data_IF_100982320062
#
_entry.id   IF_100982320062
#
_cell.length_a   1.000
_cell.length_b   1.000
_cell.length_c   1.000
_cell.angle_alpha   90.00
_cell.angle_beta   90.00
_cell.angle_gamma   90.00
#
_symmetry.space_group_name_H-M   'P 1'
#
loop_
_entity.id
_entity.type
_entity.pdbx_description
1 polymer ?
#
# COMPACT_ATOMS: atom_id res chain seq x y z
N UNK A 1 -74.23 11.30 5.02
CA UNK A 1 -73.56 12.10 6.00
C UNK A 1 -71.73 11.29 5.64
N UNK A 2 -70.98 11.84 5.81
CA UNK A 2 -69.50 11.20 5.19
C UNK A 2 -69.59 9.77 5.20
N UNK A 3 -68.65 9.00 4.44
CA UNK A 3 -67.55 8.01 4.09
C UNK A 3 -66.29 8.72 2.61
N UNK A 4 -65.50 9.32 3.12
CA UNK A 4 -64.38 9.65 2.51
C UNK A 4 -63.62 8.59 2.16
N UNK A 5 -63.78 8.51 0.70
CA UNK A 5 -62.94 6.83 0.33
C UNK A 5 -61.83 7.94 0.07
N UNK A 6 -61.04 6.42 0.70
CA UNK A 6 -59.04 7.18 0.33
C UNK A 6 -58.97 6.32 -1.06
N UNK A 7 -58.82 7.51 -1.46
CA UNK A 7 -58.04 6.63 -3.05
C UNK A 7 -56.28 6.28 -2.79
N UNK A 8 -55.63 5.20 -2.76
CA UNK A 8 -54.42 5.01 -2.53
C UNK A 8 -53.86 5.96 -3.56
N UNK A 9 -53.48 7.11 -2.83
CA UNK A 9 -52.40 8.12 -3.77
C UNK A 9 -51.31 8.13 -2.44
N UNK A 10 -50.70 7.60 -2.18
CA UNK A 10 -49.22 7.69 -1.60
C UNK A 10 -48.77 6.13 -1.84
N UNK A 11 -47.26 6.57 -2.70
CA UNK A 11 -46.58 7.17 -2.79
C UNK A 11 -45.54 6.29 -3.72
N UNK A 12 -45.52 5.97 -4.95
CA UNK A 12 -44.48 5.54 -5.42
C UNK A 12 -43.67 6.45 -6.39
N UNK A 13 -42.92 7.75 -5.69
CA UNK A 13 -42.22 8.10 -6.21
C UNK A 13 -41.13 7.97 -5.58
N UNK A 14 -40.21 7.44 -5.89
CA UNK A 14 -38.83 7.50 -5.60
C UNK A 14 -37.94 6.54 -5.79
N UNK A 15 -38.08 6.26 -7.34
CA UNK A 15 -37.48 5.01 -8.10
C UNK A 15 -37.31 5.69 -9.24
N UNK A 16 -36.68 7.05 -9.69
CA UNK A 16 -36.64 7.78 -10.72
C UNK A 16 -35.49 7.99 -11.30
N UNK A 17 -34.72 6.92 -12.18
CA UNK A 17 -33.31 8.07 -12.65
C UNK A 17 -32.50 7.15 -12.81
N UNK A 18 -31.68 6.80 -11.37
CA UNK A 18 -30.41 6.25 -11.15
C UNK A 18 -30.07 5.10 -12.18
N UNK A 19 -31.13 4.36 -12.11
CA UNK A 19 -30.99 2.88 -13.12
C UNK A 19 -30.93 2.61 -14.29
N UNK A 20 -31.81 3.50 -15.17
CA UNK A 20 -31.83 3.75 -16.29
C UNK A 20 -29.96 4.28 -16.60
N UNK A 21 -29.95 5.09 -16.27
CA UNK A 21 -28.43 6.08 -16.61
C UNK A 21 -27.01 5.07 -16.67
N UNK A 22 -27.56 3.91 -15.46
CA UNK A 22 -26.72 2.99 -15.35
C UNK A 22 -26.53 1.87 -16.54
N UNK A 23 -27.62 1.62 -16.58
CA UNK A 23 -28.31 0.53 -17.55
C UNK A 23 -27.69 1.29 -19.21
N UNK A 24 -27.87 2.63 -19.55
CA UNK A 24 -27.44 3.21 -21.07
C UNK A 24 -26.39 3.39 -20.61
N UNK A 25 -24.98 3.91 -19.93
CA UNK A 25 -23.52 3.58 -19.62
C UNK A 25 -23.24 2.35 -19.62
N UNK A 26 -23.86 1.69 -19.10
CA UNK A 26 -23.42 0.10 -19.47
C UNK A 26 -23.72 -0.66 -20.75
N UNK A 27 -24.87 -0.04 -21.53
CA UNK A 27 -24.84 -0.75 -23.12
C UNK A 27 -24.50 0.17 -23.68
N UNK A 28 -23.91 1.53 -23.83
CA UNK A 28 -22.68 2.20 -24.15
C UNK A 28 -21.22 1.64 -24.30
N UNK A 29 -20.68 1.20 -23.14
CA UNK A 29 -19.26 0.74 -23.20
C UNK A 29 -18.92 -0.44 -23.97
N UNK A 30 -20.35 -1.06 -24.34
CA UNK A 30 -20.31 -2.15 -25.08
C UNK A 30 -20.70 -2.33 -26.43
N UNK A 31 -20.47 -1.00 -27.21
CA UNK A 31 -20.95 -1.01 -28.64
C UNK A 31 -19.50 -1.29 -29.49
N UNK A 32 -18.45 -2.12 -28.93
CA UNK A 32 -17.96 -2.33 -29.97
C UNK A 32 -16.67 -3.48 -29.61
N UNK A 33 -16.89 -4.21 -28.17
CA UNK A 33 -15.66 -4.90 -27.80
C UNK A 33 -16.45 -6.46 -27.23
N UNK A 34 -15.92 -7.57 -27.90
CA UNK A 34 -16.39 -8.72 -27.45
C UNK A 34 -16.94 -9.35 -25.90
N UNK A 35 -17.71 -9.84 -26.05
CA UNK A 35 -18.09 -10.52 -24.38
C UNK A 35 -16.36 -10.71 -23.96
N UNK A 36 -15.94 -11.44 -24.51
CA UNK A 36 -14.19 -11.68 -24.23
C UNK A 36 -14.10 -10.84 -23.53
N UNK A 37 -13.74 -9.85 -24.27
CA UNK A 37 -12.32 -8.50 -23.91
C UNK A 37 -12.69 -7.71 -22.60
N UNK A 38 -14.08 -7.78 -22.69
CA UNK A 38 -14.67 -7.32 -21.59
C UNK A 38 -14.10 -8.13 -19.70
N UNK A 39 -14.14 -9.20 -20.04
CA UNK A 39 -14.05 -10.25 -19.20
C UNK A 39 -12.25 -10.62 -19.12
N UNK A 40 -11.72 -10.37 -20.19
CA UNK A 40 -10.05 -10.11 -19.98
C UNK A 40 -9.70 -9.09 -19.24
N UNK A 41 -10.68 -7.62 -19.60
CA UNK A 41 -9.79 -6.38 -18.79
C UNK A 41 -10.78 -6.44 -17.83
N UNK A 42 -11.50 -7.02 -17.34
CA UNK A 42 -12.18 -7.28 -15.98
C UNK A 42 -10.61 -8.48 -14.98
N UNK A 43 -9.90 -9.64 -15.77
CA UNK A 43 -8.95 -10.32 -15.48
C UNK A 43 -7.81 -9.67 -15.41
N UNK A 44 -7.60 -8.44 -16.10
CA UNK A 44 -6.30 -7.68 -16.57
C UNK A 44 -6.12 -6.93 -15.26
N UNK A 45 -7.50 -5.77 -14.88
CA UNK A 45 -7.76 -5.10 -14.16
C UNK A 45 -7.43 -5.66 -12.63
N UNK A 46 -8.26 -6.74 -12.71
CA UNK A 46 -7.74 -6.99 -10.95
C UNK A 46 -6.11 -7.59 -10.72
N UNK A 47 -5.68 -8.09 -11.37
CA UNK A 47 -3.99 -8.56 -11.79
C UNK A 47 -3.48 -7.37 -11.23
N UNK A 48 -3.68 -6.48 -12.06
CA UNK A 48 -2.62 -5.37 -12.21
C UNK A 48 -3.18 -4.77 -10.62
N UNK A 49 -4.37 -4.58 -10.33
CA UNK A 49 -4.35 -4.14 -8.99
C UNK A 49 -4.08 -4.61 -7.64
N UNK A 50 -3.61 -6.50 -7.54
CA UNK A 50 -2.95 -7.05 -6.72
C UNK A 50 -1.28 -6.08 -6.72
N UNK A 51 -0.87 -6.34 -8.20
CA UNK A 51 0.68 -5.78 -7.92
C UNK A 51 0.68 -4.65 -7.51
N UNK A 52 -0.19 -3.21 -8.08
CA UNK A 52 -0.19 -2.47 -7.19
C UNK A 52 0.06 -2.23 -6.02
N UNK A 53 -0.70 -3.03 -4.98
CA UNK A 53 -1.05 -3.20 -3.62
C UNK A 53 0.41 -3.94 -3.40
N UNK A 54 0.95 -5.02 -3.77
CA UNK A 54 2.21 -5.73 -3.86
C UNK A 54 3.56 -4.80 -3.48
N UNK A 55 3.25 -3.82 -4.67
CA UNK A 55 4.19 -3.17 -4.71
C UNK A 55 4.01 -1.57 -4.02
N UNK A 56 3.13 -1.43 -3.41
CA UNK A 56 2.94 -0.25 -2.53
C UNK A 56 3.43 -1.00 -0.67
N UNK A 57 2.74 -2.09 -0.70
CA UNK A 57 3.22 -3.07 0.39
C UNK A 57 4.83 -3.21 0.41
N UNK A 58 5.32 -3.73 -0.32
CA UNK A 58 7.12 -3.74 -0.57
C UNK A 58 7.43 -2.16 -0.37
N UNK A 59 7.21 -1.25 -1.03
CA UNK A 59 7.61 0.04 -0.47
C UNK A 59 7.69 0.56 0.80
N UNK A 60 6.46 0.63 1.25
CA UNK A 60 6.05 0.76 3.30
C UNK A 60 6.95 -0.60 3.72
N UNK A 61 7.24 -1.32 3.70
CA UNK A 61 8.26 -2.38 4.03
C UNK A 61 9.24 -1.30 4.11
N UNK A 62 10.34 -1.11 3.14
CA UNK A 62 11.11 -0.49 2.61
C UNK A 62 11.74 0.13 3.36
N UNK A 63 10.78 1.21 3.35
CA UNK A 63 10.71 2.42 4.34
C UNK A 63 10.57 1.79 5.92
N UNK A 64 9.83 1.40 6.46
CA UNK A 64 10.19 0.92 7.84
C UNK A 64 11.24 -0.14 8.61
N UNK A 65 11.57 -0.75 7.48
CA UNK A 65 13.00 -1.58 7.78
C UNK A 65 14.15 -0.35 7.64
N UNK A 66 13.91 0.85 6.80
CA UNK A 66 14.83 1.67 6.81
C UNK A 66 14.97 2.58 7.93
N UNK A 67 13.50 3.22 8.18
CA UNK A 67 13.58 3.55 9.37
C UNK A 67 13.98 2.63 10.73
N UNK A 68 13.77 1.75 10.59
CA UNK A 68 14.23 1.10 12.18
C UNK A 68 15.76 1.01 11.84
N UNK A 69 16.66 0.56 10.62
CA UNK A 69 18.23 0.73 10.86
C UNK A 69 18.80 2.09 10.87
N UNK A 70 17.78 2.99 10.61
CA UNK A 70 18.59 4.61 10.58
C UNK A 70 17.97 4.92 12.57
N UNK A 71 17.25 4.50 13.28
CA UNK A 71 16.78 4.59 14.73
C UNK A 71 17.69 3.84 15.50
N UNK A 72 18.06 2.92 15.14
CA UNK A 72 18.74 1.49 15.41
C UNK A 72 20.67 2.17 15.40
N UNK A 73 20.71 3.09 14.29
CA UNK A 73 22.17 3.57 14.25
C UNK A 73 22.55 4.62 15.11
N UNK A 74 21.06 5.54 15.47
CA UNK A 74 21.29 6.75 15.86
C UNK A 74 21.19 6.62 17.48
N UNK A 75 20.71 5.48 17.78
CA UNK A 75 20.76 4.62 19.29
C UNK A 75 22.64 4.33 19.46
N UNK A 76 22.60 3.53 18.75
CA UNK A 76 24.07 3.40 18.98
C UNK A 76 24.70 4.59 18.87
N UNK A 77 24.69 5.32 18.06
CA UNK A 77 26.05 6.30 17.95
C UNK A 77 25.69 7.52 18.91
N UNK A 78 24.34 7.36 19.82
CA UNK A 78 23.98 8.46 21.09
C UNK A 78 24.52 7.51 22.14
N UNK A 79 24.54 6.45 22.40
CA UNK A 79 25.34 5.49 23.27
C UNK A 79 26.55 5.16 23.34
N UNK A 80 27.29 5.47 21.92
CA UNK A 80 29.01 6.37 22.25
C UNK A 80 29.13 7.51 22.22
N UNK A 81 28.24 8.22 22.19
CA UNK A 81 28.47 10.00 22.65
C UNK A 81 28.31 10.16 24.28
N UNK A 82 26.83 9.14 24.90
CA UNK A 82 27.00 9.56 26.14
C UNK A 82 27.46 8.55 27.17
N UNK A 83 27.86 9.08 28.20
CA UNK A 83 28.24 8.63 29.55
C UNK A 83 27.95 7.78 30.20
N UNK A 84 28.93 7.23 30.78
CA UNK A 84 28.57 5.45 31.31
C UNK A 84 27.31 5.72 32.27
N UNK A 85 27.26 6.69 33.35
CA UNK A 85 25.73 6.53 33.69
C UNK A 85 24.16 6.57 33.01
N UNK A 86 24.40 6.77 31.38
CA UNK A 86 23.17 6.54 30.72
C UNK A 86 22.98 5.63 29.87
N UNK A 87 24.00 4.15 29.96
CA UNK A 87 23.99 3.07 29.27
C UNK A 87 22.98 2.47 29.87
N UNK A 88 21.59 2.61 29.11
CA UNK A 88 20.45 1.46 29.41
C UNK A 88 21.08 0.20 28.44
N UNK A 89 21.12 0.36 27.59
CA UNK A 89 21.56 -1.02 26.57
C UNK A 89 22.81 -1.93 27.58
N UNK A 90 22.06 -3.29 27.48
CA UNK A 90 22.98 -4.29 28.05
C UNK A 90 24.03 -4.33 26.62
N UNK A 91 25.23 -4.21 27.25
CA UNK A 91 26.69 -4.92 25.83
C UNK A 91 26.38 -5.93 25.58
N UNK A 92 25.49 -7.13 25.68
CA UNK A 92 25.33 -7.71 24.96
C UNK A 92 24.23 -7.74 23.34
N UNK A 93 23.82 -6.45 23.50
CA UNK A 93 22.61 -5.67 22.81
C UNK A 93 23.94 -4.86 21.67
N UNK A 94 24.47 -4.34 21.73
CA UNK A 94 25.26 -3.59 21.61
C UNK A 94 26.49 -4.40 20.35
N UNK A 95 26.68 -5.54 20.55
CA UNK A 95 27.52 -6.13 19.73
C UNK A 95 26.54 -6.92 18.47
N UNK A 96 25.81 -7.09 18.94
CA UNK A 96 24.64 -7.67 17.94
C UNK A 96 24.14 -6.28 16.99
N UNK A 97 24.02 -5.33 17.29
CA UNK A 97 23.56 -4.09 16.33
C UNK A 97 24.96 -3.30 15.59
N UNK A 98 26.46 -3.22 16.43
CA UNK A 98 27.16 -3.11 16.04
C UNK A 98 27.32 -4.38 14.77
N UNK A 99 27.15 -5.55 14.98
CA UNK A 99 27.97 -6.35 13.37
C UNK A 99 26.51 -6.07 12.40
N UNK A 100 24.87 -5.72 13.08
CA UNK A 100 24.26 -5.49 11.73
C UNK A 100 24.63 -3.99 10.86
N UNK A 101 24.82 -3.11 11.62
CA UNK A 101 25.39 -1.83 11.14
C UNK A 101 26.33 -2.12 9.88
N UNK A 102 27.98 -3.02 10.74
CA UNK A 102 28.97 -2.92 9.94
C UNK A 102 28.45 -3.79 8.81
N UNK A 103 27.90 -4.96 9.09
CA UNK A 103 27.68 -5.80 7.87
C UNK A 103 27.31 -5.36 6.74
N UNK A 104 25.81 -3.91 6.93
CA UNK A 104 24.98 -3.31 6.60
C UNK A 104 26.06 -2.23 5.23
N UNK A 105 26.74 -2.01 5.70
CA UNK A 105 27.79 -0.85 5.56
C UNK A 105 28.96 -1.46 4.35
N UNK A 106 29.46 -2.97 5.36
CA UNK A 106 30.09 -3.40 4.20
C UNK A 106 29.39 -4.37 3.24
N UNK A 107 28.27 -4.23 2.90
CA UNK A 107 27.49 -4.69 1.68
C UNK A 107 27.11 -3.32 0.76
N UNK A 108 26.68 -2.57 1.80
CA UNK A 108 26.54 -1.36 0.83
C UNK A 108 28.50 -1.01 0.03
N UNK A 109 29.13 -0.66 0.82
CA UNK A 109 30.34 -0.33 -0.22
C UNK A 109 30.75 -1.61 -1.15
N UNK A 110 30.83 -2.48 -0.84
CA UNK A 110 31.11 -3.72 -1.87
C UNK A 110 30.10 -4.13 -2.93
N UNK A 111 28.87 -3.94 -2.70
CA UNK A 111 27.50 -3.17 -3.84
C UNK A 111 28.39 -2.46 -4.90
N UNK A 112 28.30 -1.31 -4.64
CA UNK A 112 28.98 0.37 -5.13
C UNK A 112 30.07 -0.07 -5.61
N UNK A 113 30.72 -0.65 -5.15
CA UNK A 113 32.24 -1.35 -5.83
C UNK A 113 32.40 -1.99 -7.03
N UNK A 114 31.47 -3.02 -6.60
CA UNK A 114 30.83 -3.79 -7.82
C UNK A 114 30.14 -3.00 -9.30
N UNK A 115 28.98 -2.20 -8.85
CA UNK A 115 28.55 -1.91 -10.19
C UNK A 115 29.20 -0.78 -10.97
N UNK A 116 30.38 -0.22 -9.94
CA UNK A 116 30.96 0.81 -11.04
C UNK A 116 32.07 -0.10 -11.47
N UNK A 117 31.95 -1.51 -11.64
CA UNK A 117 33.13 -2.64 -12.41
C UNK A 117 32.88 -2.87 -13.39
N UNK A 118 30.93 -3.03 -13.02
CA UNK A 118 30.54 -3.68 -14.64
C UNK A 118 29.82 -2.26 -15.38
N UNK A 119 29.90 -1.24 -14.83
CA UNK A 119 29.82 -0.21 -15.94
C UNK A 119 31.42 0.66 -16.49
#
# INVERSE_FOLDING_TARGET
MSRVVVTPAEESAAVGDGSNMAALEGASLNQGKTREQIRQEAEDGRTERFRDHFEWIAIAALWIVSGAVLVLGLAWAWHLVAPDHLRWISEDNLGSIQTILTAGVLIGVVSGHFKKRMD
#
